data_IF_750142667893
#
_entry.id   IF_750142667893
#
_cell.length_a   1.000
_cell.length_b   1.000
_cell.length_c   1.000
_cell.angle_alpha   90.00
_cell.angle_beta   90.00
_cell.angle_gamma   90.00
#
_symmetry.space_group_name_H-M   'P 1'
#
loop_
_entity.id
_entity.type
_entity.pdbx_description
1 polymer ?
#
# COMPACT_ATOMS: atom_id res chain seq x y z
N UNK A 1 -19.40 -34.66 5.65
CA UNK A 1 -18.31 -34.50 5.11
C UNK A 1 -18.18 -34.29 3.38
N UNK A 2 -18.69 -33.47 3.24
CA UNK A 2 -19.11 -33.20 1.45
C UNK A 2 -19.09 -31.71 0.99
N UNK A 3 -19.33 -30.39 2.16
CA UNK A 3 -19.19 -29.51 2.21
C UNK A 3 -17.85 -28.98 1.71
N UNK A 4 -16.88 -29.67 2.28
CA UNK A 4 -15.21 -29.17 2.30
C UNK A 4 -14.86 -28.71 1.06
N UNK A 5 -15.21 -29.86 0.40
CA UNK A 5 -14.68 -29.98 -1.40
C UNK A 5 -15.12 -28.95 -1.78
N UNK A 6 -15.95 -28.34 -2.17
CA UNK A 6 -16.66 -27.84 -2.84
C UNK A 6 -16.27 -25.80 -2.65
N UNK A 7 -15.87 -25.74 -0.96
CA UNK A 7 -15.50 -24.09 -1.10
C UNK A 7 -13.91 -24.30 -1.63
N UNK A 8 -13.18 -25.47 -1.34
CA UNK A 8 -11.54 -25.36 -1.86
C UNK A 8 -11.68 -25.24 -3.42
N UNK A 9 -12.29 -26.04 -4.38
CA UNK A 9 -12.65 -25.41 -5.68
C UNK A 9 -12.88 -24.45 -6.25
N UNK A 10 -13.75 -23.76 -5.19
CA UNK A 10 -13.73 -22.28 -5.69
C UNK A 10 -12.81 -21.11 -5.90
N UNK A 11 -12.10 -21.59 -4.81
CA UNK A 11 -10.54 -21.20 -4.12
C UNK A 11 -9.97 -20.90 -5.33
N UNK A 12 -9.55 -22.07 -5.93
CA UNK A 12 -8.44 -22.65 -6.73
C UNK A 12 -8.87 -21.62 -7.96
N UNK A 13 -10.31 -21.43 -8.80
CA UNK A 13 -10.68 -20.81 -10.23
C UNK A 13 -10.69 -19.20 -9.61
N UNK A 14 -10.31 -18.68 -8.30
CA UNK A 14 -10.84 -17.04 -8.15
C UNK A 14 -9.31 -16.79 -8.52
N UNK A 15 -9.72 -15.91 -9.70
CA UNK A 15 -8.50 -14.87 -10.89
C UNK A 15 -8.05 -13.79 -9.92
N UNK A 16 -9.09 -13.39 -8.76
CA UNK A 16 -8.65 -12.54 -7.66
C UNK A 16 -7.16 -12.81 -6.62
N UNK A 17 -7.47 -14.35 -6.21
CA UNK A 17 -7.16 -14.69 -5.50
C UNK A 17 -5.38 -14.98 -5.30
N UNK A 18 -4.23 -14.66 -6.30
CA UNK A 18 -3.04 -14.21 -6.28
C UNK A 18 -2.92 -12.80 -5.69
N UNK A 19 -3.67 -11.94 -6.01
CA UNK A 19 -3.45 -10.99 -5.78
C UNK A 19 -3.72 -10.16 -4.74
N UNK A 20 -5.10 -11.34 -3.58
CA UNK A 20 -5.30 -11.49 -2.76
C UNK A 20 -4.42 -11.80 -1.64
N UNK A 21 -3.42 -12.90 -2.42
CA UNK A 21 -2.68 -13.45 -1.30
C UNK A 21 -1.38 -12.69 -1.35
N UNK A 22 -0.97 -12.06 -2.39
CA UNK A 22 -0.27 -10.90 -2.23
C UNK A 22 0.01 -10.01 -1.46
N UNK A 23 -0.85 -9.30 -1.45
CA UNK A 23 -1.76 -7.89 -0.80
C UNK A 23 -1.38 -8.24 0.99
N UNK A 24 -2.03 -9.40 0.99
CA UNK A 24 -2.25 -9.96 2.71
C UNK A 24 -0.53 -10.49 3.20
N UNK A 25 0.08 -11.21 2.20
CA UNK A 25 1.66 -11.20 2.65
C UNK A 25 2.27 -10.34 2.61
N UNK A 26 2.42 -8.86 1.89
CA UNK A 26 2.56 -7.73 2.53
C UNK A 26 2.50 -7.01 4.09
N UNK A 27 1.89 -7.19 4.36
CA UNK A 27 0.74 -7.07 5.49
C UNK A 27 1.57 -7.60 6.77
N UNK A 28 1.58 -9.20 6.35
CA UNK A 28 1.93 -10.21 7.12
C UNK A 28 3.39 -9.66 7.32
N UNK A 29 4.07 -9.48 6.61
CA UNK A 29 5.68 -9.28 6.50
C UNK A 29 6.29 -8.45 7.32
N UNK A 30 4.99 -7.21 7.24
CA UNK A 30 5.25 -5.72 8.16
C UNK A 30 5.17 -6.28 9.93
N UNK A 31 3.86 -7.04 9.93
CA UNK A 31 3.56 -7.56 11.14
C UNK A 31 5.07 -8.47 11.84
N UNK A 32 4.94 -9.69 11.25
CA UNK A 32 6.33 -10.45 11.31
C UNK A 32 7.41 -9.52 11.59
N UNK A 33 8.26 -8.77 10.85
CA UNK A 33 9.00 -7.94 11.28
C UNK A 33 8.75 -6.63 12.66
N UNK A 34 7.46 -6.68 12.84
CA UNK A 34 7.37 -5.17 14.01
C UNK A 34 7.49 -6.22 15.28
N UNK A 35 7.00 -7.44 15.11
CA UNK A 35 7.20 -8.67 16.19
C UNK A 35 8.68 -9.16 16.63
N UNK A 36 9.72 -8.87 15.91
CA UNK A 36 10.92 -8.85 15.75
C UNK A 36 11.66 -7.93 16.45
N UNK A 37 11.40 -6.55 16.40
CA UNK A 37 12.16 -5.36 16.44
C UNK A 37 11.43 -4.75 17.17
N UNK A 38 11.45 -4.18 18.36
CA UNK A 38 11.59 -3.31 19.62
C UNK A 38 11.33 -2.06 18.74
N UNK A 39 10.21 -1.12 19.02
CA UNK A 39 9.96 0.10 18.45
C UNK A 39 9.44 0.29 17.01
N UNK A 40 9.11 -0.67 16.37
CA UNK A 40 8.16 -1.03 15.21
C UNK A 40 7.21 -1.68 15.49
N UNK A 41 5.87 -1.17 14.61
CA UNK A 41 4.45 -0.93 14.46
C UNK A 41 3.82 -1.13 13.43
N UNK A 42 2.79 -2.14 13.29
CA UNK A 42 2.03 -1.85 12.78
C UNK A 42 0.44 -1.45 13.34
N UNK A 43 0.44 -0.29 13.24
CA UNK A 43 -0.27 0.51 13.68
C UNK A 43 -1.61 0.16 13.26
N UNK A 44 -2.08 -0.14 11.60
CA UNK A 44 -3.02 0.06 11.45
C UNK A 44 -3.05 -0.87 10.06
N UNK A 45 -4.02 -1.74 9.98
CA UNK A 45 -3.90 -2.63 8.44
C UNK A 45 -5.41 -2.49 8.01
N UNK A 46 -5.80 -1.73 6.98
CA UNK A 46 -7.09 -1.75 6.58
C UNK A 46 -7.23 -2.78 5.24
N UNK A 47 -7.99 -3.77 4.68
CA UNK A 47 -7.70 -4.50 3.41
C UNK A 47 -8.41 -3.60 1.94
N UNK A 48 -8.31 -4.07 1.00
CA UNK A 48 -9.29 -3.23 -0.12
C UNK A 48 -10.69 -3.08 0.01
N UNK A 49 -11.75 -3.73 0.63
CA UNK A 49 -12.69 -3.11 0.94
C UNK A 49 -12.93 -2.55 1.80
N UNK A 50 -11.86 -2.16 2.89
CA UNK A 50 -12.05 -1.36 3.76
C UNK A 50 -11.20 0.36 3.25
N UNK A 51 -10.63 0.23 2.81
CA UNK A 51 -9.81 1.06 2.28
C UNK A 51 -10.33 1.86 1.05
N UNK A 52 -11.25 0.85 0.18
CA UNK A 52 -12.07 1.70 -0.50
C UNK A 52 -13.70 2.12 0.49
N UNK A 53 -13.72 1.73 1.02
CA UNK A 53 -15.20 2.28 2.01
C UNK A 53 -14.86 3.23 2.68
N UNK A 54 -13.45 3.76 3.06
CA UNK A 54 -12.83 5.08 3.82
C UNK A 54 -12.39 5.87 2.84
N UNK A 55 -11.75 5.90 1.89
CA UNK A 55 -11.00 6.42 0.93
C UNK A 55 -12.19 5.90 -0.57
N UNK A 56 -13.34 6.60 -0.51
CA UNK A 56 -14.41 6.23 -1.81
C UNK A 56 -13.29 6.78 -3.20
N UNK A 57 -12.70 7.47 -2.96
CA UNK A 57 -12.00 7.89 -4.66
C UNK A 57 -10.82 7.07 -5.41
N UNK A 58 -10.52 6.08 -4.10
CA UNK A 58 -9.48 4.83 -5.15
C UNK A 58 -9.69 3.78 -4.11
N UNK A 59 -9.24 2.62 -4.96
CA UNK A 59 -9.31 0.99 -5.07
C UNK A 59 -8.16 0.79 -4.62
N UNK A 60 -7.59 0.74 -3.76
CA UNK A 60 -6.16 0.27 -2.86
C UNK A 60 -6.47 -1.00 -2.52
N UNK A 61 -5.21 -1.80 -2.86
CA UNK A 61 -5.05 -3.00 -2.41
C UNK A 61 -5.57 -3.39 -0.78
N UNK A 62 -4.87 -2.09 -0.61
CA UNK A 62 -4.69 -1.90 1.53
C UNK A 62 -4.20 -0.85 1.73
N UNK A 63 -4.43 -0.73 3.02
CA UNK A 63 -3.94 1.14 3.76
C UNK A 63 -3.15 0.83 4.73
N UNK A 64 -1.92 1.16 5.39
CA UNK A 64 -1.28 0.80 6.76
C UNK A 64 -0.50 2.41 7.56
N UNK A 65 -0.86 2.16 8.41
CA UNK A 65 0.07 2.81 9.26
C UNK A 65 0.96 2.45 9.52
N UNK A 66 2.55 2.67 9.37
CA UNK A 66 3.81 1.71 10.08
C UNK A 66 4.05 2.62 10.83
N UNK A 67 4.97 2.68 11.92
CA UNK A 67 5.82 3.60 12.86
C UNK A 67 6.51 2.83 13.07
N UNK A 68 7.72 3.29 13.38
CA UNK A 68 9.44 3.13 13.67
C UNK A 68 9.78 4.38 14.91
N UNK A 69 9.63 4.12 16.28
CA UNK A 69 9.85 5.22 17.19
C UNK A 69 8.69 5.89 16.98
N UNK A 70 9.20 7.15 16.55
CA UNK A 70 8.25 8.67 16.85
C UNK A 70 7.76 8.78 14.96
N UNK A 71 7.99 8.32 14.03
CA UNK A 71 7.70 8.66 12.83
C UNK A 71 6.57 7.55 12.92
N UNK A 72 4.85 8.10 12.37
CA UNK A 72 4.20 7.28 11.46
C UNK A 72 4.03 7.67 10.27
N UNK A 73 4.58 6.67 9.77
CA UNK A 73 3.98 6.85 8.25
C UNK A 73 2.62 5.83 7.47
N UNK A 74 2.17 6.83 7.22
CA UNK A 74 0.43 6.27 6.22
C UNK A 74 1.13 5.89 4.89
N UNK A 75 0.64 4.61 4.42
CA UNK A 75 0.96 4.31 3.13
C UNK A 75 -0.60 3.66 2.33
N UNK A 76 -0.58 3.90 1.24
CA UNK A 76 -1.42 2.72 -0.08
C UNK A 76 -0.71 2.02 -0.12
N UNK A 77 -1.14 0.76 -0.67
CA UNK A 77 -0.59 0.05 -1.30
C UNK A 77 -1.21 -0.73 -3.31
N UNK A 78 -0.21 -1.08 -3.62
CA UNK A 78 -0.72 -1.49 -4.95
C UNK A 78 0.10 -2.83 -4.73
N UNK A 79 -0.22 -3.76 -5.08
CA UNK A 79 -0.08 -5.55 -5.22
C UNK A 79 0.03 -6.14 -6.66
N UNK A 80 1.39 -5.55 -7.03
CA UNK A 80 0.98 -5.90 -8.65
C UNK A 80 1.68 -7.52 -8.51
N UNK A 81 0.77 -8.22 -9.49
CA UNK A 81 0.69 -9.34 -9.69
C UNK A 81 1.32 -9.91 -11.49
N UNK A 82 1.93 -8.58 -12.23
CA UNK A 82 1.83 -8.44 -13.37
C UNK A 82 0.67 -8.96 -14.32
N UNK A 83 -0.58 -9.02 -13.89
CA UNK A 83 -2.10 -9.24 -14.87
C UNK A 83 -2.32 -8.18 -15.58
N UNK A 84 -1.68 -6.81 -14.83
CA UNK A 84 -2.34 -5.28 -15.52
C UNK A 84 -1.68 -4.77 -16.09
N UNK A 85 -1.79 -4.74 -17.62
CA UNK A 85 -0.68 -3.17 -17.87
C UNK A 85 -0.50 -2.11 -17.44
N UNK A 86 0.80 -1.45 -17.77
CA UNK A 86 1.64 -0.65 -16.81
C UNK A 86 1.06 0.78 -16.88
N UNK A 87 0.28 1.01 -18.13
CA UNK A 87 -0.13 2.41 -18.56
C UNK A 87 -1.52 2.19 -17.61
N UNK A 88 -2.23 1.25 -16.79
CA UNK A 88 -3.66 1.32 -16.24
C UNK A 88 -3.12 1.56 -14.73
N UNK A 89 -2.20 0.70 -14.49
CA UNK A 89 -1.69 1.12 -13.27
C UNK A 89 -1.27 2.49 -13.09
N UNK A 90 -0.32 3.18 -13.65
CA UNK A 90 -0.05 4.73 -13.65
C UNK A 90 -1.48 5.78 -13.48
N UNK A 91 -2.99 5.28 -14.53
CA UNK A 91 -3.57 5.74 -14.45
C UNK A 91 -4.45 5.60 -13.15
N UNK A 92 -4.53 5.34 -12.11
CA UNK A 92 -4.86 4.88 -11.02
C UNK A 92 -4.34 6.14 -10.08
N UNK A 93 -2.83 6.62 -10.83
CA UNK A 93 -2.37 7.79 -10.05
C UNK A 93 -3.21 9.49 -10.02
N UNK A 94 -4.00 9.08 -11.20
CA UNK A 94 -5.16 10.20 -11.22
C UNK A 94 -6.06 10.22 -10.19
N UNK A 95 -6.82 9.14 -10.15
CA UNK A 95 -7.75 8.92 -8.29
C UNK A 95 -6.87 9.74 -7.19
N UNK A 96 -5.92 9.02 -6.88
CA UNK A 96 -4.82 9.17 -5.62
C UNK A 96 -4.72 11.17 -5.28
N UNK A 97 -4.33 11.51 -6.79
CA UNK A 97 -4.02 13.01 -7.00
C UNK A 97 -5.28 13.52 -6.88
N UNK A 98 -6.42 13.14 -7.12
CA UNK A 98 -7.75 13.67 -6.67
C UNK A 98 -8.31 13.71 -5.53
N UNK A 99 -7.80 12.36 -4.79
CA UNK A 99 -8.15 12.35 -3.15
C UNK A 99 -7.20 13.77 -2.67
N UNK A 100 -6.19 13.65 -2.94
CA UNK A 100 -5.01 14.75 -1.98
C UNK A 100 -5.78 16.36 -2.59
N UNK A 101 -6.25 16.83 -3.61
CA UNK A 101 -6.66 17.74 -3.76
C UNK A 101 -8.31 17.91 -2.97
N UNK A 102 -8.86 17.00 -3.04
CA UNK A 102 -10.08 16.66 -2.18
C UNK A 102 -9.54 17.03 -0.54
N UNK A 103 -8.25 17.45 -0.18
CA UNK A 103 -8.00 17.71 1.53
C UNK A 103 -8.11 16.48 2.18
N UNK A 104 -7.60 14.82 0.88
CA UNK A 104 -7.49 13.81 1.90
C UNK A 104 -6.15 13.71 2.49
N UNK A 105 -5.28 12.85 2.85
CA UNK A 105 -3.52 12.45 2.87
C UNK A 105 -3.24 12.23 1.70
N UNK A 106 -2.31 13.00 2.08
CA UNK A 106 -0.83 12.37 1.02
C UNK A 106 0.02 11.70 1.37
N UNK A 107 -0.02 9.99 1.53
CA UNK A 107 0.63 8.92 1.49
C UNK A 107 1.05 8.75 0.15
N UNK A 108 2.24 8.22 0.18
CA UNK A 108 3.19 7.45 -0.75
C UNK A 108 1.74 5.89 -1.30
N UNK A 109 1.94 6.22 -2.70
CA UNK A 109 1.39 4.94 -3.29
C UNK A 109 2.39 3.88 -3.30
N UNK A 110 2.60 2.63 -2.77
CA UNK A 110 3.48 1.63 -2.19
C UNK A 110 3.58 0.90 -3.73
N UNK A 111 3.88 0.48 -4.85
CA UNK A 111 3.98 -0.70 -5.86
C UNK A 111 4.64 -1.56 -5.60
N UNK A 112 4.33 -3.02 -4.95
CA UNK A 112 5.12 -4.34 -4.88
C UNK A 112 4.58 -5.26 -5.98
N UNK A 113 5.65 -5.20 -6.82
CA UNK A 113 5.92 -5.74 -8.06
C UNK A 113 6.34 -7.30 -7.76
N UNK A 114 5.74 -8.27 -8.96
CA UNK A 114 6.37 -9.49 -9.19
C UNK A 114 7.75 -9.55 -9.57
N UNK A 115 8.44 -8.44 -10.44
CA UNK A 115 9.76 -8.75 -10.74
C UNK A 115 10.36 -7.02 -10.87
N UNK A 116 11.60 -7.37 -11.00
CA UNK A 116 12.75 -6.44 -11.01
C UNK A 116 12.55 -5.55 -12.63
N UNK A 117 12.41 -6.42 -13.56
CA UNK A 117 12.51 -5.43 -15.32
C UNK A 117 11.25 -4.80 -14.86
N UNK A 118 9.75 -5.75 -14.19
CA UNK A 118 8.53 -4.59 -14.00
C UNK A 118 8.61 -3.60 -13.18
N UNK A 119 9.44 -3.75 -12.14
CA UNK A 119 9.59 -2.51 -11.18
C UNK A 119 10.84 -1.13 -11.96
N UNK A 120 11.70 -1.78 -12.59
CA UNK A 120 12.52 -0.73 -13.95
C UNK A 120 11.20 0.13 -14.57
N UNK A 121 10.48 -0.63 -15.31
CA UNK A 121 9.93 0.08 -16.30
C UNK A 121 8.46 0.64 -15.46
N UNK A 122 7.70 0.48 -14.75
CA UNK A 122 7.15 1.27 -14.53
C UNK A 122 7.58 2.39 -13.53
N UNK A 123 8.85 1.98 -12.70
CA UNK A 123 9.40 2.81 -11.60
C UNK A 123 9.70 4.69 -13.18
N UNK A 124 10.56 4.11 -14.55
CA UNK A 124 10.69 4.87 -15.32
C UNK A 124 9.61 6.12 -15.47
N UNK A 125 7.88 5.87 -15.28
CA UNK A 125 6.82 6.12 -15.42
C UNK A 125 5.94 7.04 -14.41
N UNK A 126 6.94 6.95 -13.51
CA UNK A 126 6.35 7.61 -11.98
C UNK A 126 6.85 8.79 -12.18
N UNK A 127 5.61 10.09 -11.65
CA UNK A 127 6.20 11.35 -11.37
C UNK A 127 4.93 11.66 -11.02
N UNK A 128 5.12 13.03 -10.94
CA UNK A 128 4.02 14.31 -10.74
C UNK A 128 4.11 14.16 -9.14
N UNK A 129 3.03 14.48 -8.68
CA UNK A 129 2.87 15.33 -7.16
C UNK A 129 2.13 13.92 -6.07
N UNK A 130 2.14 12.79 -6.38
CA UNK A 130 1.26 11.81 -6.02
C UNK A 130 3.13 11.27 -5.18
N UNK A 131 3.24 11.16 -4.35
CA UNK A 131 4.62 10.47 -3.54
C UNK A 131 4.18 9.03 -3.89
N UNK A 132 5.27 7.68 -4.93
CA UNK A 132 4.84 6.59 -5.08
C UNK A 132 6.38 6.15 -4.66
N UNK A 133 6.70 5.14 -4.30
CA UNK A 133 7.99 4.05 -4.37
C UNK A 133 7.53 3.25 -4.40
N UNK A 134 8.77 2.40 -5.13
CA UNK A 134 8.74 1.13 -5.74
C UNK A 134 9.36 0.08 -4.76
N UNK A 135 8.83 -1.44 -4.83
CA UNK A 135 9.76 -2.39 -4.44
C UNK A 135 9.48 -3.80 -5.17
N UNK A 136 10.40 -4.90 -4.91
CA UNK A 136 9.63 -6.25 -5.53
C UNK A 136 9.26 -7.54 -4.36
N UNK A 137 8.25 -8.33 -4.99
CA UNK A 137 8.04 -9.37 -3.95
C UNK A 137 8.98 -10.38 -3.45
N UNK A 138 10.40 -10.31 -3.72
CA UNK A 138 11.55 -10.48 -3.14
C UNK A 138 11.89 -9.82 -1.82
N UNK A 139 11.73 -8.56 -1.52
CA UNK A 139 12.24 -7.91 -0.37
C UNK A 139 11.24 -8.02 0.65
N UNK A 140 12.20 -7.75 1.51
CA UNK A 140 11.20 -7.19 3.15
C UNK A 140 10.64 -6.10 2.86
N UNK A 141 9.39 -5.63 3.36
CA UNK A 141 9.11 -4.05 2.87
C UNK A 141 8.95 -3.66 4.15
N UNK A 142 9.39 -4.05 5.25
CA UNK A 142 9.90 -3.28 6.33
C UNK A 142 11.50 -2.76 6.30
N UNK A 143 12.25 -3.32 5.21
CA UNK A 143 13.56 -2.83 5.32
C UNK A 143 13.64 -1.74 4.13
N UNK A 144 14.91 -1.13 3.86
CA UNK A 144 15.38 0.00 3.22
C UNK A 144 14.85 -0.49 1.78
N UNK A 145 13.92 -0.85 1.09
CA UNK A 145 14.08 -1.55 -0.04
C UNK A 145 12.84 -0.27 -0.92
N UNK A 146 12.35 0.25 -0.30
CA UNK A 146 11.90 1.21 -1.46
C UNK A 146 12.50 2.15 -2.54
N UNK A 147 12.70 2.11 -3.57
CA UNK A 147 13.01 3.14 -4.40
C UNK A 147 11.67 4.19 -4.69
N UNK A 148 12.03 5.52 -4.01
CA UNK A 148 10.57 6.89 -4.19
C UNK A 148 11.00 7.18 -5.99
N UNK A 149 9.60 7.56 -6.42
CA UNK A 149 9.91 7.71 -7.75
C UNK A 149 10.96 8.85 -8.37
N UNK A 150 11.77 9.04 -9.02
CA UNK A 150 12.87 10.20 -9.17
C UNK A 150 13.98 10.36 -8.48
N UNK A 151 14.03 9.03 -7.51
CA UNK A 151 15.42 8.96 -6.69
C UNK A 151 16.06 7.68 -7.13
N UNK A 152 17.12 7.73 -7.02
CA UNK A 152 18.41 6.44 -7.38
C UNK A 152 18.65 5.73 -6.44
N UNK A 153 18.41 5.96 -4.82
CA UNK A 153 18.88 4.97 -3.35
C UNK A 153 17.23 4.61 -2.89
N UNK A 154 17.40 3.52 -2.59
CA UNK A 154 16.78 2.65 -1.26
C UNK A 154 16.41 3.11 -0.14
N UNK A 155 15.20 3.61 0.34
CA UNK A 155 15.09 3.97 1.54
C UNK A 155 13.64 3.05 2.30
N UNK A 156 13.97 3.44 3.71
CA UNK A 156 12.80 2.82 4.72
C UNK A 156 11.57 3.37 4.27
N UNK A 157 10.40 2.34 4.96
CA UNK A 157 9.47 3.70 4.55
C UNK A 157 9.04 4.22 5.80
N UNK A 158 9.60 4.94 7.06
CA UNK A 158 9.80 6.07 7.62
C UNK A 158 10.42 7.37 6.93
N UNK A 159 11.23 7.04 5.55
CA UNK A 159 11.76 7.77 4.88
C UNK A 159 11.03 8.76 4.11
N UNK A 160 9.40 7.56 3.60
CA UNK A 160 8.57 8.48 2.87
C UNK A 160 8.34 9.49 2.76
N UNK A 161 7.51 10.16 2.17
CA UNK A 161 7.41 11.74 2.55
C UNK A 161 5.54 10.74 2.63
N UNK A 162 4.69 11.43 3.91
CA UNK A 162 3.90 10.91 4.25
C UNK A 162 2.83 11.97 4.97
N UNK A 163 1.67 12.42 4.82
CA UNK A 163 0.91 13.83 5.50
C UNK A 163 -0.62 13.46 5.57
N UNK A 164 -0.71 13.20 6.76
CA UNK A 164 -1.82 12.59 7.53
C UNK A 164 -3.31 13.34 6.68
N UNK A 165 -2.68 14.75 6.48
CA UNK A 165 -3.85 15.57 6.21
C UNK A 165 -4.34 16.05 7.16
N UNK A 166 -4.97 17.53 7.21
CA UNK A 166 -5.91 18.24 7.57
C UNK A 166 -6.72 17.26 8.93
N UNK A 167 -7.81 17.62 9.59
CA UNK A 167 -8.61 16.53 10.57
C UNK A 167 -10.01 17.19 10.36
N UNK A 168 -10.27 16.83 8.66
CA UNK A 168 -11.53 17.23 7.94
C UNK A 168 -12.26 15.73 8.25
N UNK A 169 -13.80 15.96 8.24
CA UNK A 169 -14.81 15.03 8.56
C UNK A 169 -14.81 13.59 7.55
N UNK A 170 -14.06 14.22 6.19
CA UNK A 170 -13.76 13.00 4.97
C UNK A 170 -12.35 12.44 5.54
N UNK A 171 -11.83 12.86 6.61
CA UNK A 171 -10.36 12.25 6.46
C UNK A 171 -10.55 11.02 7.49
N UNK A 172 -10.40 9.99 7.05
CA UNK A 172 -11.04 8.82 7.80
C UNK A 172 -9.46 8.60 9.35
N UNK A 173 -8.44 8.98 8.76
CA UNK A 173 -7.88 9.27 10.11
C UNK A 173 -7.70 9.88 11.24
N UNK A 174 -8.67 10.60 11.68
CA UNK A 174 -9.31 11.64 12.27
C UNK A 174 -10.77 10.95 13.08
N UNK A 175 -10.98 11.07 14.50
CA UNK A 175 -11.95 10.59 15.12
C UNK A 175 -12.16 12.02 16.35
N UNK A 176 -13.31 12.56 15.83
CA UNK A 176 -13.36 14.23 16.43
C UNK A 176 -12.35 15.09 16.50
N UNK A 177 -11.31 15.00 15.43
CA UNK A 177 -9.74 15.64 15.36
C UNK A 177 -9.24 15.08 16.05
N UNK A 178 -9.23 13.84 16.71
CA UNK A 178 -7.97 12.72 17.32
C UNK A 178 -7.24 12.28 15.56
N UNK A 179 -5.70 12.09 15.73
CA UNK A 179 -5.34 11.02 14.73
C UNK A 179 -5.65 9.81 15.73
N UNK A 180 -6.13 9.11 14.86
CA UNK A 180 -6.27 7.46 15.51
C UNK A 180 -5.04 6.69 14.78
N UNK A 181 -4.11 5.79 15.30
CA UNK A 181 -3.39 4.76 14.57
C UNK A 181 -3.96 3.85 14.38
#
# INVERSE_FOLDING_TARGET
MRATRQSTHRLSANPHLPHLLTANEFFVRLTAHARQHAGARLDRWWSETLTTKRYRTITADGHGLWSVADVTVGFFLEADTGTEPLSRVVAKLDRYAQLIRRGGPRYPVLFWLASEQREEHLHRRLGGDVPCATATHGTNPAGAVWLPAGATGRVALTDLPSDHGPPVADNPNYDDGVFVV
#
